data_IF_659334231591
#
_entry.id   IF_659334231591
#
_cell.length_a   1.000
_cell.length_b   1.000
_cell.length_c   1.000
_cell.angle_alpha   90.00
_cell.angle_beta   90.00
_cell.angle_gamma   90.00
#
_symmetry.space_group_name_H-M   'P 1'
#
loop_
_entity.id
_entity.type
_entity.pdbx_description
1 polymer ?
#
# COMPACT_ATOMS: atom_id res chain seq x y z
N UNK A 1 -22.17 8.55 -2.22
CA UNK A 1 -21.58 7.29 -3.49
C UNK A 1 -20.03 7.22 -3.02
N UNK A 2 -19.50 6.03 -2.58
CA UNK A 2 -18.08 6.23 -2.55
C UNK A 2 -17.67 5.74 -3.99
N UNK A 3 -16.21 6.59 -4.18
CA UNK A 3 -15.12 7.02 -5.06
C UNK A 3 -14.53 5.33 -5.17
N UNK A 4 -14.20 4.77 -6.33
CA UNK A 4 -13.42 3.30 -6.47
C UNK A 4 -12.05 4.00 -5.82
N UNK A 5 -11.53 3.32 -5.27
CA UNK A 5 -9.59 3.01 -5.04
C UNK A 5 -9.54 1.21 -6.57
N UNK A 6 -9.18 2.22 -7.02
CA UNK A 6 -7.76 1.25 -8.08
C UNK A 6 -6.67 0.80 -7.40
N UNK A 7 -6.20 -0.32 -7.03
CA UNK A 7 -4.69 -0.52 -6.29
C UNK A 7 -4.14 -1.53 -7.58
N UNK A 8 -3.09 -1.17 -7.87
CA UNK A 8 -1.83 -1.52 -8.75
C UNK A 8 -0.66 -1.83 -8.45
N UNK A 9 -0.81 -3.22 -8.73
CA UNK A 9 1.15 -3.39 -8.84
C UNK A 9 0.76 -5.29 -8.43
N UNK A 10 1.53 -5.74 -7.51
CA UNK A 10 1.89 -7.42 -7.41
C UNK A 10 1.02 -7.85 -6.37
N UNK A 11 0.39 -8.86 -6.29
CA UNK A 11 -0.30 -9.80 -5.27
C UNK A 11 0.70 -11.27 -5.26
N UNK A 12 1.41 -11.38 -3.66
CA UNK A 12 2.40 -12.30 -4.01
C UNK A 12 1.53 -13.08 -3.11
N UNK A 13 2.27 -14.50 -2.91
CA UNK A 13 2.23 -15.70 -2.33
C UNK A 13 3.76 -15.33 -0.79
N UNK A 14 3.53 -15.38 0.33
CA UNK A 14 4.01 -15.07 1.34
C UNK A 14 4.15 -16.54 1.90
N UNK A 15 5.48 -16.80 2.25
CA UNK A 15 5.89 -18.41 2.54
C UNK A 15 6.55 -17.99 3.85
N UNK A 16 5.29 -18.14 5.30
CA UNK A 16 6.04 -17.81 6.44
C UNK A 16 6.10 -19.36 7.38
N UNK A 17 7.58 -19.00 8.00
CA UNK A 17 7.74 -20.26 8.76
C UNK A 17 6.41 -20.88 10.27
N UNK A 18 6.70 -21.65 10.26
CA UNK A 18 5.78 -22.23 11.32
C UNK A 18 7.00 -23.41 12.07
N UNK A 19 6.86 -23.56 13.74
CA UNK A 19 7.68 -23.99 14.44
C UNK A 19 8.32 -25.42 14.45
N UNK A 20 7.20 -26.07 13.38
CA UNK A 20 7.65 -27.47 13.11
C UNK A 20 8.46 -27.91 11.83
N UNK A 21 8.79 -26.39 11.05
CA UNK A 21 9.77 -26.43 9.68
C UNK A 21 8.77 -26.38 8.36
N UNK A 22 7.29 -26.45 8.58
CA UNK A 22 6.44 -26.13 7.56
C UNK A 22 6.40 -24.67 6.89
N UNK A 23 6.13 -24.38 5.88
CA UNK A 23 5.43 -23.06 5.60
C UNK A 23 4.81 -22.87 5.76
N UNK A 24 3.67 -22.09 6.05
CA UNK A 24 2.28 -21.18 5.86
C UNK A 24 2.34 -20.70 4.79
N UNK A 25 1.38 -20.47 3.42
CA UNK A 25 0.66 -20.30 2.61
C UNK A 25 -0.06 -19.07 3.10
N UNK A 26 0.72 -17.96 2.95
CA UNK A 26 -0.08 -16.53 3.09
C UNK A 26 -0.26 -15.85 1.53
N UNK A 27 -1.65 -15.12 1.52
CA UNK A 27 -1.80 -14.11 0.62
C UNK A 27 -1.10 -12.86 1.37
N UNK A 28 -0.43 -12.06 0.01
CA UNK A 28 0.60 -10.50 0.42
C UNK A 28 -0.05 -10.19 -1.11
N UNK A 29 1.23 -9.05 -0.78
CA UNK A 29 1.74 -8.18 -1.75
C UNK A 29 0.52 -6.77 -1.30
N UNK A 30 1.81 -5.61 -1.26
CA UNK A 30 1.27 -4.48 -0.80
C UNK A 30 0.03 -3.92 -1.35
N UNK A 31 -0.14 -3.75 -2.55
CA UNK A 31 -1.13 -3.19 -3.04
C UNK A 31 -2.64 -4.21 -3.00
N UNK A 32 -2.14 -5.67 -3.14
CA UNK A 32 -3.39 -6.56 -2.59
C UNK A 32 -3.87 -6.34 -1.02
N UNK A 33 -2.87 -6.16 -0.26
CA UNK A 33 -3.23 -5.76 1.30
C UNK A 33 -4.26 -4.65 1.00
N UNK A 34 -3.96 -3.80 0.65
CA UNK A 34 -4.81 -2.36 0.84
C UNK A 34 -5.89 -2.49 -0.24
N UNK A 35 -6.09 -3.24 -1.15
CA UNK A 35 -7.30 -3.62 -1.38
C UNK A 35 -8.28 -4.24 -0.94
N UNK A 36 -7.80 -5.66 -0.25
CA UNK A 36 -8.74 -6.30 0.93
C UNK A 36 -8.81 -5.20 1.77
N UNK A 37 -7.80 -4.48 2.52
CA UNK A 37 -8.15 -3.44 4.01
C UNK A 37 -9.40 -2.80 3.56
N UNK A 38 -9.43 -1.85 2.23
CA UNK A 38 -10.34 -1.23 1.84
C UNK A 38 -11.98 -2.13 1.62
N UNK A 39 -12.06 -3.30 1.04
CA UNK A 39 -13.02 -4.38 1.30
C UNK A 39 -13.81 -4.75 2.98
N UNK A 40 -12.80 -4.97 3.60
CA UNK A 40 -13.15 -5.03 4.65
C UNK A 40 -13.73 -3.92 5.34
N UNK A 41 -13.42 -2.55 5.36
CA UNK A 41 -13.85 -1.58 5.68
C UNK A 41 -15.06 -0.78 4.43
N UNK A 42 -16.06 -1.79 3.77
CA UNK A 42 -16.75 -1.29 3.33
C UNK A 42 -16.76 -0.61 1.88
N UNK A 43 -15.67 -0.51 1.62
CA UNK A 43 -14.89 0.20 0.80
C UNK A 43 -15.35 -0.28 -0.94
N UNK A 44 -14.84 0.35 -2.26
CA UNK A 44 -15.04 -0.34 -3.12
C UNK A 44 -13.63 -0.28 -4.08
N UNK A 45 -12.85 -1.18 -3.87
CA UNK A 45 -11.77 -1.57 -4.35
C UNK A 45 -11.60 -2.36 -5.53
N UNK A 46 -10.37 -2.35 -6.47
CA UNK A 46 -10.60 -3.03 -7.80
C UNK A 46 -8.89 -3.02 -8.04
N UNK A 47 -9.19 -4.21 -8.06
CA UNK A 47 -6.97 -4.69 -8.44
C UNK A 47 -6.27 -4.44 -9.64
N UNK A 48 -5.51 -3.79 -10.02
CA UNK A 48 -5.38 -3.62 -11.50
C UNK A 48 -3.78 -5.03 -11.43
N UNK A 49 -3.63 -5.78 -12.43
CA UNK A 49 -2.34 -6.16 -12.31
C UNK A 49 -2.19 -7.38 -12.66
N UNK A 50 -0.79 -8.46 -12.74
CA UNK A 50 -0.44 -10.12 -13.03
C UNK A 50 -0.24 -10.96 -12.43
N UNK A 51 -0.85 -12.32 -12.30
CA UNK A 51 -0.56 -13.14 -11.70
C UNK A 51 0.02 -14.30 -12.45
N UNK A 52 0.29 -15.44 -12.18
CA UNK A 52 0.85 -16.51 -13.45
C UNK A 52 -0.43 -17.24 -13.33
N UNK A 53 -0.21 -17.68 -14.74
CA UNK A 53 -1.41 -18.99 -14.20
C UNK A 53 -0.88 -20.44 -13.88
N UNK A 54 -0.58 -20.10 -12.59
CA UNK A 54 -0.31 -21.21 -11.30
C UNK A 54 -1.44 -21.34 -10.02
N UNK A 55 -0.89 -22.56 -9.80
CA UNK A 55 -1.87 -22.99 -8.70
C UNK A 55 -1.73 -21.16 -7.38
N UNK A 56 -0.61 -20.92 -7.47
CA UNK A 56 -0.37 -19.48 -6.79
C UNK A 56 -1.13 -18.51 -7.17
N UNK A 57 -1.13 -18.00 -8.26
CA UNK A 57 -1.79 -17.37 -8.72
C UNK A 57 -3.42 -17.47 -8.72
N UNK A 58 -3.93 -18.24 -8.80
CA UNK A 58 -5.52 -19.22 -8.81
C UNK A 58 -5.90 -18.69 -7.64
N UNK A 59 -4.72 -19.23 -6.65
CA UNK A 59 -5.25 -19.08 -5.01
C UNK A 59 -5.41 -17.50 -4.45
N UNK A 60 -4.56 -16.56 -5.31
CA UNK A 60 -4.42 -15.28 -4.94
C UNK A 60 -5.77 -14.26 -5.88
N UNK A 61 -6.40 -15.20 -6.71
CA UNK A 61 -7.39 -14.35 -7.72
C UNK A 61 -8.76 -14.71 -6.92
N UNK A 62 -8.30 -16.50 -6.32
CA UNK A 62 -9.83 -16.79 -5.42
C UNK A 62 -9.82 -15.76 -3.86
N UNK A 63 -8.61 -15.67 -3.71
CA UNK A 63 -8.77 -15.12 -2.19
C UNK A 63 -9.40 -13.67 -2.59
N UNK A 64 -9.04 -12.80 -3.33
CA UNK A 64 -9.50 -11.24 -3.30
C UNK A 64 -10.73 -11.27 -3.98
N UNK A 65 -11.33 -12.37 -4.74
CA UNK A 65 -12.77 -12.23 -4.86
C UNK A 65 -13.53 -12.95 -3.79
N UNK A 66 -12.56 -13.66 -2.67
CA UNK A 66 -13.68 -14.12 -1.71
C UNK A 66 -13.84 -12.81 -0.73
N UNK A 67 -12.69 -11.96 -0.52
CA UNK A 67 -12.49 -10.83 -0.01
C UNK A 67 -13.33 -9.81 -0.78
N UNK A 68 -14.16 -10.00 -1.70
CA UNK A 68 -15.16 -9.62 -2.76
C UNK A 68 -14.18 -8.36 -3.78
N UNK A 69 -13.02 -8.11 -3.42
CA UNK A 69 -12.48 -7.17 -4.54
C UNK A 69 -12.82 -7.35 -5.70
N UNK A 70 -12.49 -6.34 -6.42
CA UNK A 70 -13.09 -6.43 -7.74
C UNK A 70 -11.79 -6.79 -8.66
N UNK A 71 -11.78 -8.21 -9.15
CA UNK A 71 -10.50 -8.73 -9.80
C UNK A 71 -10.45 -8.87 -11.78
N UNK A 72 -11.45 -7.73 -12.44
CA UNK A 72 -11.87 -7.69 -13.91
C UNK A 72 -10.52 -7.22 -14.27
N UNK A 73 -9.97 -6.82 -13.92
CA UNK A 73 -8.42 -6.27 -14.24
C UNK A 73 -7.14 -6.69 -13.74
N UNK A 74 -7.22 -8.40 -13.16
CA UNK A 74 -5.90 -8.94 -12.75
C UNK A 74 -6.35 -10.21 -13.95
N UNK A 75 -4.82 -10.23 -14.40
CA UNK A 75 -4.71 -11.61 -15.49
C UNK A 75 -4.07 -12.54 -14.76
N UNK A 76 -4.03 -14.23 -15.28
CA UNK A 76 -3.41 -14.85 -15.29
C UNK A 76 -2.32 -14.71 -16.67
N UNK A 77 -1.07 -14.58 -16.42
CA UNK A 77 -0.17 -14.53 -17.10
C UNK A 77 -0.18 -16.65 -17.14
N UNK A 78 0.42 -16.86 -18.73
CA UNK A 78 0.76 -18.08 -19.19
C UNK A 78 1.98 -18.38 -19.00
N UNK A 79 2.83 -17.53 -19.26
CA UNK A 79 4.34 -17.38 -19.70
C UNK A 79 5.61 -17.54 -17.89
N UNK A 80 4.94 -16.53 -17.08
CA UNK A 80 5.20 -15.93 -15.79
C UNK A 80 5.06 -16.65 -14.76
N UNK A 81 5.52 -16.54 -13.43
CA UNK A 81 5.07 -17.22 -12.58
C UNK A 81 4.93 -16.08 -11.23
N UNK A 82 3.25 -16.35 -10.43
CA UNK A 82 3.66 -16.15 -9.29
C UNK A 82 4.23 -15.63 -8.70
N UNK A 83 5.07 -13.97 -8.19
CA UNK A 83 5.49 -13.93 -7.05
C UNK A 83 5.42 -14.24 -5.97
N UNK A 84 6.55 -14.92 -5.15
CA UNK A 84 6.48 -15.93 -4.44
C UNK A 84 7.59 -15.72 -3.20
N UNK A 85 7.28 -14.82 -2.08
CA UNK A 85 8.59 -14.62 -1.08
C UNK A 85 8.40 -15.49 0.34
N UNK A 86 9.84 -15.59 0.39
CA UNK A 86 9.88 -16.52 1.75
C UNK A 86 10.50 -15.70 2.93
N UNK A 87 9.43 -15.30 3.90
CA UNK A 87 10.05 -14.84 4.86
C UNK A 87 11.11 -15.49 5.88
N UNK A 88 11.65 -14.85 6.51
CA UNK A 88 12.74 -15.42 7.56
C UNK A 88 12.41 -14.59 8.64
N UNK A 89 12.09 -15.03 9.91
CA UNK A 89 12.61 -14.13 11.39
C UNK A 89 13.93 -14.74 11.67
N UNK A 90 14.61 -13.59 11.57
CA UNK A 90 16.27 -13.75 12.15
C UNK A 90 15.69 -13.95 13.99
N UNK A 91 17.20 -14.47 14.57
CA UNK A 91 16.85 -14.58 16.32
C UNK A 91 16.70 -13.52 17.33
N UNK A 92 16.27 -12.24 16.18
CA UNK A 92 16.34 -11.21 17.05
C UNK A 92 14.58 -10.74 16.50
N UNK A 93 13.94 -11.31 16.08
CA UNK A 93 12.46 -11.04 15.35
C UNK A 93 12.41 -10.00 14.15
N UNK A 94 13.53 -9.93 14.06
CA UNK A 94 13.49 -9.02 12.98
C UNK A 94 13.54 -9.71 11.36
N UNK A 95 12.42 -9.32 10.31
CA UNK A 95 12.16 -9.91 9.18
C UNK A 95 12.58 -9.48 8.01
N UNK A 96 13.27 -10.79 7.21
CA UNK A 96 13.85 -10.84 6.04
C UNK A 96 13.27 -11.21 4.83
N UNK A 97 12.87 -10.74 3.59
CA UNK A 97 11.84 -10.68 2.49
C UNK A 97 12.66 -11.48 1.34
N UNK A 98 12.57 -12.55 1.31
CA UNK A 98 13.00 -12.87 0.17
C UNK A 98 12.73 -13.82 -1.19
N UNK A 99 12.98 -12.68 -2.26
CA UNK A 99 11.50 -13.25 -3.47
C UNK A 99 12.56 -14.76 -4.11
N UNK A 100 11.49 -15.41 -4.26
CA UNK A 100 12.40 -16.44 -5.08
C UNK A 100 12.19 -16.39 -6.50
N UNK A 101 10.79 -15.69 -7.00
CA UNK A 101 10.85 -15.52 -8.47
C UNK A 101 11.08 -14.04 -8.87
N UNK A 102 11.83 -13.90 -9.94
CA UNK A 102 12.48 -12.68 -10.41
C UNK A 102 12.78 -13.01 -11.70
N UNK A 103 11.68 -12.07 -13.05
CA UNK A 103 10.71 -11.56 -12.30
C UNK A 103 9.58 -11.84 -12.55
N UNK A 104 8.59 -11.87 -11.19
CA UNK A 104 7.25 -12.18 -11.03
C UNK A 104 6.20 -11.72 -12.03
N UNK A 105 5.17 -12.18 -12.09
CA UNK A 105 4.12 -11.85 -13.27
C UNK A 105 3.76 -10.69 -13.30
N UNK A 106 3.67 -10.23 -11.97
CA UNK A 106 3.28 -8.70 -11.51
C UNK A 106 4.12 -7.87 -12.37
N UNK A 107 5.45 -8.04 -12.93
CA UNK A 107 5.96 -6.78 -13.48
C UNK A 107 5.81 -7.19 -15.43
N UNK A 108 5.20 -8.00 -15.57
CA UNK A 108 4.52 -7.88 -17.48
C UNK A 108 2.96 -7.25 -17.01
N UNK A 109 2.97 -6.59 -16.68
CA UNK A 109 1.90 -5.79 -16.47
C UNK A 109 2.00 -4.57 -17.73
N UNK A 110 0.85 -4.90 -18.64
CA UNK A 110 0.63 -4.03 -20.36
C UNK A 110 -0.22 -3.08 -19.97
N UNK A 111 0.02 -2.12 -20.76
CA UNK A 111 -0.96 -0.72 -21.23
C UNK A 111 -2.26 -1.21 -21.52
N UNK A 112 -2.82 -2.25 -22.05
CA UNK A 112 -3.79 -2.92 -22.42
C UNK A 112 -4.91 -3.56 -21.11
N UNK A 113 -4.17 -3.87 -20.14
CA UNK A 113 -4.47 -4.14 -18.82
C UNK A 113 -5.06 -3.15 -17.73
N UNK A 114 -4.76 -1.86 -18.14
CA UNK A 114 -5.31 -0.80 -17.33
C UNK A 114 -6.84 -0.35 -17.69
N UNK A 115 -7.44 0.06 -16.57
CA UNK A 115 -9.17 0.12 -17.05
C UNK A 115 -9.48 1.50 -17.09
N UNK A 116 -10.61 2.00 -18.00
CA UNK A 116 -10.65 3.47 -18.19
C UNK A 116 -10.91 3.80 -16.45
N UNK A 117 -10.51 4.89 -16.16
CA UNK A 117 -10.82 5.89 -15.40
C UNK A 117 -11.76 6.63 -15.05
N UNK A 118 -12.65 6.80 -13.76
CA UNK A 118 -13.71 8.02 -13.78
C UNK A 118 -12.56 9.21 -12.88
N UNK A 119 -13.66 10.36 -12.89
CA UNK A 119 -13.82 11.42 -12.13
C UNK A 119 -14.08 11.30 -10.73
N UNK A 120 -12.74 11.65 -9.77
CA UNK A 120 -13.13 11.31 -8.33
C UNK A 120 -12.26 9.75 -7.83
N UNK A 121 -12.29 9.08 -8.86
CA UNK A 121 -11.23 7.38 -8.56
C UNK A 121 -10.11 7.75 -7.66
N UNK A 122 -9.60 7.02 -7.24
CA UNK A 122 -8.03 6.82 -6.54
C UNK A 122 -7.49 5.76 -7.00
N UNK A 123 -6.36 6.08 -7.30
CA UNK A 123 -5.04 4.64 -8.05
C UNK A 123 -4.19 4.71 -6.61
N UNK A 124 -4.13 4.13 -6.11
CA UNK A 124 -2.55 3.09 -4.94
C UNK A 124 -2.11 2.90 -5.36
N UNK A 125 -0.44 2.74 -5.79
CA UNK A 125 0.61 1.61 -6.59
C UNK A 125 1.86 2.09 -5.22
N UNK A 126 2.93 1.03 -5.86
CA UNK A 126 3.81 0.58 -4.79
C UNK A 126 5.52 1.05 -5.98
N UNK A 127 6.43 1.18 -5.61
CA UNK A 127 7.73 0.89 -6.47
C UNK A 127 7.56 -0.07 -7.04
N UNK A 128 7.50 -1.53 -6.50
CA UNK A 128 8.09 -2.75 -7.22
C UNK A 128 7.25 -2.48 -8.45
N UNK A 129 6.14 -2.01 -9.06
CA UNK A 129 5.60 -1.79 -10.15
C UNK A 129 6.06 -1.03 -11.02
N UNK A 130 7.31 -0.18 -10.71
CA UNK A 130 8.34 0.62 -11.27
C UNK A 130 9.30 0.11 -11.53
N UNK A 131 10.10 -1.10 -10.54
CA UNK A 131 10.98 -1.74 -10.84
C UNK A 131 11.55 -2.29 -11.89
N UNK A 132 10.85 -3.09 -13.09
CA UNK A 132 11.02 -3.35 -14.43
C UNK A 132 9.85 -3.26 -15.09
N UNK A 133 10.30 -2.84 -17.00
CA UNK A 133 9.53 -2.88 -17.85
C UNK A 133 9.01 -4.30 -18.17
N UNK A 134 7.89 -4.67 -18.73
CA UNK A 134 6.91 -3.43 -19.20
C UNK A 134 6.08 -2.87 -17.97
N UNK A 135 6.45 -3.62 -16.76
CA UNK A 135 5.18 -3.02 -15.78
C UNK A 135 5.46 -1.52 -15.41
N UNK A 136 6.46 -1.02 -15.38
CA UNK A 136 7.39 0.34 -14.95
C UNK A 136 6.34 1.44 -16.05
N UNK A 137 6.38 1.08 -17.40
CA UNK A 137 5.95 1.94 -18.64
C UNK A 137 4.30 2.30 -18.32
N UNK A 138 3.77 1.23 -17.85
CA UNK A 138 2.11 0.75 -18.04
C UNK A 138 1.73 1.41 -16.37
N UNK A 139 2.32 1.68 -15.54
CA UNK A 139 2.05 1.68 -14.23
C UNK A 139 2.05 3.52 -13.88
N UNK A 140 3.30 3.82 -14.50
CA UNK A 140 2.90 5.13 -15.10
C UNK A 140 2.08 6.23 -15.66
N UNK A 141 1.81 4.89 -17.45
CA UNK A 141 0.93 5.41 -17.59
C UNK A 141 -0.43 5.46 -17.15
N UNK A 142 -0.95 4.33 -16.37
CA UNK A 142 -1.80 4.24 -14.92
C UNK A 142 -2.41 5.71 -14.13
N UNK A 143 -1.06 5.94 -13.72
CA UNK A 143 -1.27 7.78 -12.41
C UNK A 143 -1.40 8.54 -13.62
N UNK A 144 -0.93 8.59 -15.13
CA UNK A 144 -1.34 9.77 -15.97
C UNK A 144 -2.49 9.55 -16.43
N UNK A 145 -2.91 8.72 -17.00
CA UNK A 145 -4.60 7.98 -17.44
C UNK A 145 -5.84 8.75 -16.02
N UNK A 146 -5.55 8.39 -14.83
CA UNK A 146 -6.06 8.28 -13.86
C UNK A 146 -6.44 9.92 -13.23
N UNK A 147 -5.10 10.81 -13.50
CA UNK A 147 -5.49 12.06 -13.03
C UNK A 147 -5.99 12.64 -14.30
N UNK A 148 -6.03 12.34 -15.39
CA UNK A 148 -6.37 13.00 -16.93
C UNK A 148 -7.59 12.61 -16.68
N UNK A 149 -8.06 12.01 -16.27
CA UNK A 149 -9.93 11.43 -15.81
C UNK A 149 -10.58 12.36 -14.62
N UNK A 150 -9.80 12.74 -14.11
CA UNK A 150 -9.85 13.93 -13.19
C UNK A 150 -9.81 12.51 -11.86
N UNK A 151 -9.10 12.17 -11.73
CA UNK A 151 -9.09 10.79 -10.40
C UNK A 151 -7.77 11.47 -10.09
N UNK A 152 -7.25 10.49 -8.57
CA UNK A 152 -5.73 11.33 -7.83
C UNK A 152 -5.60 9.97 -7.63
N UNK A 153 -4.06 9.91 -7.75
CA UNK A 153 -2.67 9.19 -7.56
C UNK A 153 -2.43 9.21 -6.13
N UNK A 154 -2.68 8.01 -5.15
CA UNK A 154 -1.92 7.54 -3.62
C UNK A 154 -0.58 6.81 -4.27
N UNK A 155 0.50 7.31 -3.74
CA UNK A 155 1.52 6.90 -4.38
C UNK A 155 2.46 6.36 -2.21
N UNK A 156 2.78 4.96 -2.52
CA UNK A 156 3.50 4.25 -1.11
C UNK A 156 4.69 4.07 -1.63
N UNK A 157 6.27 4.63 -1.38
CA UNK A 157 7.34 3.99 -2.38
C UNK A 157 7.29 2.01 -1.86
N UNK A 158 7.46 2.16 -0.85
CA UNK A 158 7.52 0.67 -0.13
C UNK A 158 8.52 0.31 -0.15
N UNK A 159 9.53 0.84 -0.07
CA UNK A 159 11.09 0.24 -0.97
C UNK A 159 11.64 -0.82 -0.63
N UNK A 160 11.89 -2.11 -2.04
CA UNK A 160 12.21 -3.23 -1.54
C UNK A 160 13.16 -2.70 -2.82
N UNK A 161 14.69 -2.77 -2.42
CA UNK A 161 16.10 -2.69 -2.61
C UNK A 161 16.40 -3.54 -4.12
N UNK A 162 16.17 -4.93 -2.87
CA UNK A 162 16.47 -6.03 -3.61
C UNK A 162 15.71 -6.61 -5.04
N UNK A 163 14.84 -5.72 -5.04
CA UNK A 163 14.71 -6.14 -6.61
C UNK A 163 15.20 -4.88 -7.76
N UNK A 164 15.58 -3.95 -7.18
CA UNK A 164 16.17 -3.64 -8.43
C UNK A 164 17.43 -3.34 -8.36
N UNK A 165 18.24 -3.75 -9.98
CA UNK A 165 19.44 -3.74 -9.95
C UNK A 165 20.19 -3.01 -9.58
N UNK A 166 19.40 -1.41 -9.88
CA UNK A 166 20.14 -0.15 -9.75
C UNK A 166 19.69 1.10 -9.38
N UNK A 167 20.70 1.21 -8.04
CA UNK A 167 20.05 2.13 -7.31
C UNK A 167 19.73 3.41 -7.84
N UNK A 168 20.19 3.97 -8.83
CA UNK A 168 20.22 5.68 -9.79
C UNK A 168 18.75 5.25 -10.19
N UNK A 169 18.63 3.89 -11.09
CA UNK A 169 17.01 3.68 -11.82
C UNK A 169 15.59 3.83 -10.72
N UNK A 170 16.49 3.04 -9.73
CA UNK A 170 14.95 3.39 -8.21
C UNK A 170 14.84 4.99 -7.85
N UNK A 171 15.74 5.37 -7.78
CA UNK A 171 15.49 6.87 -7.60
C UNK A 171 14.73 7.94 -8.71
N UNK A 172 15.34 7.36 -9.92
CA UNK A 172 14.91 8.19 -11.27
C UNK A 172 12.99 7.81 -11.00
N UNK A 173 12.74 6.82 -10.97
CA UNK A 173 11.56 6.29 -10.73
C UNK A 173 10.92 6.57 -9.82
N UNK A 174 11.11 6.50 -8.69
CA UNK A 174 10.62 7.13 -7.41
C UNK A 174 10.72 8.49 -7.76
N UNK A 175 11.22 9.80 -8.06
CA UNK A 175 11.51 10.62 -8.08
C UNK A 175 10.14 10.93 -9.45
N UNK A 176 10.11 10.41 -10.27
CA UNK A 176 8.20 10.66 -11.23
C UNK A 176 7.23 10.05 -10.68
N UNK A 177 7.43 9.03 -9.88
CA UNK A 177 6.12 8.64 -9.33
C UNK A 177 5.66 9.49 -8.12
N UNK A 178 6.56 9.96 -7.78
CA UNK A 178 6.31 11.11 -6.38
C UNK A 178 5.59 12.23 -7.08
N UNK A 179 6.54 12.83 -8.20
CA UNK A 179 5.47 14.28 -8.73
C UNK A 179 4.23 13.83 -9.11
N UNK A 180 3.80 12.45 -10.02
CA UNK A 180 2.57 12.77 -10.35
C UNK A 180 1.47 12.25 -9.06
N UNK A 181 1.86 11.74 -7.73
CA UNK A 181 1.20 11.59 -6.49
C UNK A 181 0.55 12.94 -6.24
N UNK A 182 -0.48 12.78 -5.60
CA UNK A 182 -1.49 13.86 -5.35
C UNK A 182 -1.41 13.55 -3.50
N UNK A 183 -1.32 12.15 -3.50
CA UNK A 183 -0.92 11.27 -1.80
C UNK A 183 0.22 10.38 -1.60
N UNK A 184 0.77 11.02 -0.69
CA UNK A 184 2.07 10.50 -0.49
C UNK A 184 2.22 9.43 0.69
N UNK A 185 2.61 8.44 0.67
CA UNK A 185 3.12 7.74 2.18
C UNK A 185 4.41 7.20 2.18
N UNK A 186 4.86 7.78 2.91
CA UNK A 186 6.09 7.10 3.41
C UNK A 186 6.31 6.65 4.67
N UNK A 187 7.49 6.16 5.27
CA UNK A 187 8.24 5.63 6.34
C UNK A 187 8.86 6.68 6.43
N UNK A 188 9.32 6.81 7.83
CA UNK A 188 10.24 7.86 8.29
C UNK A 188 11.98 7.72 7.77
N UNK A 189 12.16 6.27 7.92
CA UNK A 189 13.12 5.42 7.05
C UNK A 189 13.11 6.16 5.15
N UNK A 190 12.27 5.90 4.74
CA UNK A 190 11.68 6.61 3.79
C UNK A 190 11.96 7.70 3.25
N UNK A 191 11.39 8.60 3.78
CA UNK A 191 11.40 10.04 3.68
C UNK A 191 12.89 10.41 4.16
N UNK A 192 14.09 9.74 4.93
CA UNK A 192 15.28 10.38 5.40
C UNK A 192 15.99 9.84 3.89
N UNK A 193 15.76 8.72 3.24
CA UNK A 193 16.04 8.05 2.41
C UNK A 193 16.24 8.84 1.16
N UNK A 194 14.88 9.42 0.43
CA UNK A 194 14.38 9.94 -0.05
C UNK A 194 15.10 11.68 -0.51
N UNK A 195 15.22 12.24 0.82
CA UNK A 195 15.42 13.55 0.92
C UNK A 195 16.54 14.38 1.48
N UNK A 196 17.60 12.91 2.25
CA UNK A 196 18.47 12.89 2.71
C UNK A 196 18.49 13.87 4.05
N UNK A 197 17.70 13.86 4.51
CA UNK A 197 17.02 14.25 5.96
C UNK A 197 17.25 13.91 6.96
N UNK A 198 17.66 13.58 7.74
CA UNK A 198 17.87 13.03 9.33
C UNK A 198 16.70 13.46 10.13
N UNK A 199 16.52 15.30 10.40
CA UNK A 199 15.56 15.94 11.04
C UNK A 199 14.26 15.62 10.43
N UNK A 200 13.34 15.22 10.79
CA UNK A 200 11.74 14.65 10.40
C UNK A 200 11.31 15.44 9.64
N UNK A 201 10.82 17.07 10.50
CA UNK A 201 10.91 18.29 9.98
C UNK A 201 11.41 18.77 8.71
N UNK A 202 12.69 18.80 8.90
CA UNK A 202 13.27 19.00 7.45
C UNK A 202 13.21 18.16 6.31
N UNK A 203 12.79 16.72 6.23
CA UNK A 203 12.46 16.36 5.45
C UNK A 203 11.30 16.15 4.75
N UNK A 204 10.21 16.44 6.04
CA UNK A 204 8.51 17.11 5.29
C UNK A 204 9.01 18.01 4.50
N UNK A 205 9.28 19.12 4.91
CA UNK A 205 9.50 20.28 4.14
C UNK A 205 10.19 20.06 2.86
N UNK A 206 11.66 19.32 2.22
CA UNK A 206 12.24 19.28 1.76
C UNK A 206 11.35 18.41 0.66
N UNK A 207 10.78 16.91 0.69
CA UNK A 207 9.69 16.36 0.05
C UNK A 207 8.37 17.40 -0.43
N UNK A 208 7.88 17.93 0.27
CA UNK A 208 6.49 18.72 0.11
C UNK A 208 7.23 19.85 -1.01
N UNK A 209 8.69 20.48 -0.84
CA UNK A 209 9.06 21.88 -2.06
C UNK A 209 9.30 21.16 -3.20
N UNK A 210 9.25 19.71 -3.17
CA UNK A 210 10.10 19.17 -4.26
C UNK A 210 8.91 18.44 -5.09
N UNK A 211 7.77 17.75 -4.52
CA UNK A 211 6.57 17.64 -4.99
C UNK A 211 5.70 17.82 -5.17
N UNK A 212 5.16 19.20 -4.13
CA UNK A 212 4.14 19.36 -3.96
C UNK A 212 2.77 19.07 -3.48
N UNK A 213 2.53 17.64 -3.00
CA UNK A 213 1.67 16.60 -2.82
C UNK A 213 0.42 17.67 -2.25
N UNK A 214 -0.39 16.93 -2.41
CA UNK A 214 -2.18 17.73 -1.39
C UNK A 214 -1.94 17.34 -0.21
N UNK A 215 -1.53 15.84 -0.22
CA UNK A 215 -1.22 15.42 1.56
C UNK A 215 -0.19 14.55 1.43
N UNK A 216 0.35 14.52 2.08
CA UNK A 216 1.97 14.13 2.90
C UNK A 216 1.75 13.05 4.45
N UNK A 217 1.46 12.09 4.39
CA UNK A 217 1.51 11.12 5.44
C UNK A 217 2.87 10.61 5.34
N UNK A 218 4.05 11.01 6.94
CA UNK A 218 4.86 10.26 7.24
C UNK A 218 4.72 9.29 8.53
N UNK A 219 4.83 7.61 8.17
CA UNK A 219 4.38 6.98 9.47
C UNK A 219 5.41 6.86 10.48
N UNK A 220 5.42 6.80 11.49
CA UNK A 220 6.88 6.30 12.81
C UNK A 220 6.57 5.08 13.31
N UNK A 221 6.11 4.39 13.04
CA UNK A 221 5.60 3.05 13.79
C UNK A 221 4.36 3.57 15.10
N UNK A 222 5.01 2.91 16.15
CA UNK A 222 4.67 3.02 17.07
C UNK A 222 4.45 4.58 17.62
N UNK A 223 4.87 5.55 17.41
CA UNK A 223 5.08 6.85 17.62
C UNK A 223 3.87 7.77 17.10
N UNK A 224 3.25 7.00 16.06
CA UNK A 224 2.18 7.25 14.78
C UNK A 224 2.36 8.05 13.57
N UNK A 225 1.70 9.14 13.24
CA UNK A 225 2.24 10.08 11.99
C UNK A 225 2.32 11.05 12.35
N UNK A 226 3.09 11.61 11.12
CA UNK A 226 2.79 12.88 10.71
C UNK A 226 2.82 13.14 9.63
N UNK A 227 1.69 14.27 9.45
CA UNK A 227 0.52 14.77 8.21
C UNK A 227 0.48 15.53 8.10
N UNK A 228 0.85 16.70 7.21
CA UNK A 228 1.41 17.79 5.61
C UNK A 228 -0.35 17.92 5.16
N UNK A 229 -0.89 18.92 5.33
CA UNK A 229 -2.22 19.23 4.46
C UNK A 229 -1.71 20.51 3.54
N UNK A 230 -1.83 20.26 2.23
CA UNK A 230 -1.21 21.50 1.67
C UNK A 230 -2.15 22.68 1.59
N UNK A 231 -3.93 22.57 1.67
CA UNK A 231 -4.75 23.17 1.49
C UNK A 231 -4.41 24.44 2.90
N UNK A 232 -4.52 23.58 4.34
CA UNK A 232 -4.26 24.00 5.51
C UNK A 232 -2.73 24.43 5.55
N UNK A 233 -2.01 24.20 5.15
CA UNK A 233 -0.79 24.69 5.06
C UNK A 233 -0.21 23.77 6.28
N UNK A 234 -0.37 23.19 7.17
CA UNK A 234 -0.13 22.51 8.54
C UNK A 234 0.48 21.50 8.56
N UNK A 235 0.85 21.00 9.56
CA UNK A 235 1.87 19.76 9.95
C UNK A 235 1.37 19.48 11.11
N UNK A 236 0.27 18.09 11.76
CA UNK A 236 0.15 17.67 12.25
C UNK A 236 0.60 16.56 12.64
N UNK A 237 0.76 16.17 14.10
CA UNK A 237 0.89 14.49 14.67
C UNK A 237 0.35 13.63 15.34
N UNK A 238 0.07 12.91 15.00
CA UNK A 238 -1.03 11.68 15.69
C UNK A 238 -0.89 10.60 16.56
N UNK A 239 -0.90 10.54 17.51
CA UNK A 239 -0.30 8.94 17.84
C UNK A 239 -0.65 8.07 17.73
N UNK A 240 0.21 6.81 17.44
CA UNK A 240 -0.61 5.27 17.52
C UNK A 240 -1.33 4.54 18.55
N UNK A 241 -2.11 4.14 17.89
CA UNK A 241 -2.82 3.39 19.03
C UNK A 241 -2.15 2.52 19.85
N UNK A 242 -1.81 2.19 21.24
CA UNK A 242 -1.15 0.99 21.83
C UNK A 242 -1.98 -0.26 21.73
N UNK A 243 -1.21 -1.41 20.96
CA UNK A 243 -1.50 -3.02 20.59
C UNK A 243 -0.33 -3.93 21.32
N UNK A 244 -0.70 -4.78 21.71
CA UNK A 244 0.16 -5.77 21.91
C UNK A 244 0.73 -6.34 20.20
N UNK A 245 2.02 -6.16 19.34
CA UNK A 245 2.64 -6.35 18.68
C UNK A 245 3.11 -7.51 18.46
N UNK A 246 2.63 -7.94 17.40
CA UNK A 246 2.80 -10.02 17.44
C UNK A 246 3.73 -9.88 15.84
N UNK A 247 3.35 -9.15 15.04
CA UNK A 247 4.27 -9.09 13.61
C UNK A 247 3.97 -7.84 12.97
N UNK A 248 5.18 -7.08 12.26
CA UNK A 248 4.86 -5.48 11.91
C UNK A 248 4.29 -5.93 10.05
N UNK A 249 4.34 -7.01 9.60
CA UNK A 249 4.52 -7.42 8.24
C UNK A 249 2.43 -6.66 7.81
N UNK A 250 2.54 -5.77 6.96
CA UNK A 250 1.35 -5.31 6.41
C UNK A 250 1.30 -4.26 7.20
N UNK A 251 1.55 -3.49 8.16
CA UNK A 251 1.10 -2.10 9.36
C UNK A 251 1.16 -1.41 8.44
N UNK A 252 1.60 -1.15 7.31
CA UNK A 252 2.18 -0.14 6.47
C UNK A 252 0.81 0.57 5.27
N UNK A 253 0.68 -1.16 4.91
CA UNK A 253 -0.93 -1.31 3.65
C UNK A 253 -1.78 -1.21 4.25
N UNK A 254 -1.95 -1.58 5.89
CA UNK A 254 -2.90 -1.72 6.49
C UNK A 254 -3.27 -0.07 6.91
N UNK A 255 -2.29 0.74 7.08
CA UNK A 255 -2.70 1.85 7.54
C UNK A 255 -3.24 3.12 5.97
N UNK A 256 -2.42 2.45 4.94
CA UNK A 256 -3.31 2.82 3.59
C UNK A 256 -4.42 2.49 3.40
N UNK A 257 -4.72 1.46 3.42
CA UNK A 257 -6.23 1.39 3.44
C UNK A 257 -6.81 1.37 4.13
N UNK A 258 -7.01 1.62 5.59
CA UNK A 258 -8.24 2.71 6.42
C UNK A 258 -8.15 4.53 5.82
N UNK A 259 -7.02 4.75 5.60
CA UNK A 259 -6.72 6.29 5.43
C UNK A 259 -8.07 6.04 3.57
N UNK A 260 -7.57 5.65 2.28
CA UNK A 260 -7.97 5.67 1.23
C UNK A 260 -9.66 4.80 1.58
N UNK A 261 -9.90 3.76 2.07
CA UNK A 261 -10.95 3.54 2.38
C UNK A 261 -12.26 4.91 2.95
N UNK A 262 -11.12 5.89 4.13
CA UNK A 262 -12.05 6.93 4.01
C UNK A 262 -11.90 8.38 3.30
N UNK A 263 -10.68 8.59 2.91
CA UNK A 263 -10.69 9.77 1.90
C UNK A 263 -11.55 9.14 0.42
N UNK A 264 -11.72 7.66 0.30
CA UNK A 264 -12.63 7.49 -1.10
C UNK A 264 -14.04 8.01 -0.77
N UNK A 265 -14.46 8.05 0.58
CA UNK A 265 -15.77 8.73 1.29
C UNK A 265 -16.10 10.02 1.14
N UNK A 266 -15.29 10.97 1.27
CA UNK A 266 -15.10 12.08 1.67
C UNK A 266 -13.85 12.71 1.26
N UNK A 267 -13.78 13.14 0.06
CA UNK A 267 -12.42 13.67 -0.84
C UNK A 267 -13.03 15.07 -1.80
N UNK A 268 -12.51 16.21 -1.67
CA UNK A 268 -12.21 16.90 -0.77
C UNK A 268 -12.53 16.78 0.95
N UNK A 269 -11.67 16.40 1.80
CA UNK A 269 -12.41 16.47 3.22
C UNK A 269 -13.39 17.41 3.55
N UNK A 270 -14.35 17.32 3.95
CA UNK A 270 -15.37 18.25 4.18
C UNK A 270 -15.46 19.12 5.08
N UNK A 271 -14.54 18.29 6.36
CA UNK A 271 -14.55 18.93 8.03
C UNK A 271 -13.15 18.43 8.63
N UNK A 272 -12.63 19.36 9.71
CA UNK A 272 -11.65 18.56 10.48
C UNK A 272 -12.12 17.35 11.44
N UNK A 273 -13.08 17.56 11.65
CA UNK A 273 -14.03 16.48 12.59
C UNK A 273 -13.69 15.04 11.89
N UNK A 274 -14.65 14.98 10.02
CA UNK A 274 -14.15 14.05 9.48
C UNK A 274 -12.73 13.21 9.37
N UNK A 275 -11.66 14.58 8.68
CA UNK A 275 -10.58 14.31 9.01
C UNK A 275 -9.76 13.57 10.42
N UNK A 276 -9.60 13.98 11.20
CA UNK A 276 -9.59 13.39 12.62
C UNK A 276 -10.35 11.75 12.39
N UNK A 277 -11.45 11.78 12.01
CA UNK A 277 -11.97 10.37 11.96
C UNK A 277 -11.16 9.48 10.83
N UNK A 278 -10.31 9.88 9.13
CA UNK A 278 -9.99 8.81 8.81
C UNK A 278 -8.40 8.69 8.91
N UNK A 279 -7.90 9.85 9.80
CA UNK A 279 -6.62 9.62 10.48
C UNK A 279 -6.46 8.24 11.60
N UNK A 280 -7.62 8.21 12.72
CA UNK A 280 -7.50 7.57 13.56
C UNK A 280 -7.66 6.44 12.70
N UNK A 281 -8.90 6.12 11.78
CA UNK A 281 -9.11 4.86 10.79
C UNK A 281 -7.62 4.44 10.68
N UNK A 282 -6.83 5.05 9.95
CA UNK A 282 -5.81 4.76 9.38
C UNK A 282 -4.65 4.22 10.48
N UNK A 283 -4.26 4.80 11.33
CA UNK A 283 -3.43 4.37 12.58
C UNK A 283 -4.09 3.25 13.25
N UNK A 284 -5.52 2.90 13.71
CA UNK A 284 -6.11 1.83 14.19
C UNK A 284 -5.98 0.57 13.36
N UNK A 285 -6.35 0.30 12.56
CA UNK A 285 -5.77 -0.50 10.62
C UNK A 285 -4.39 -0.82 10.88
N UNK A 286 -3.37 0.17 10.78
CA UNK A 286 -1.83 -0.36 11.20
C UNK A 286 -1.89 -0.69 12.31
N UNK A 287 -2.37 -0.16 13.48
CA UNK A 287 -1.67 -0.85 14.85
C UNK A 287 -2.33 -2.41 14.94
N UNK A 288 -4.02 -2.49 14.35
CA UNK A 288 -4.97 -4.15 14.52
C UNK A 288 -4.12 -4.75 13.52
N UNK A 289 -3.42 -4.75 12.58
CA UNK A 289 -2.44 -5.81 11.38
C UNK A 289 -1.25 -6.35 12.09
N UNK A 290 -1.12 -5.53 13.29
CA UNK A 290 0.13 -6.27 13.62
C UNK A 290 -0.05 -7.17 14.44
N UNK A 291 -1.48 -7.55 15.18
CA UNK A 291 -1.91 -8.38 16.32
C UNK A 291 -1.57 -9.67 15.88
N UNK A 292 -1.15 -10.21 14.31
CA UNK A 292 -1.59 -11.82 13.97
C UNK A 292 -0.84 -11.34 12.79
N UNK A 293 -0.10 -12.79 12.74
CA UNK A 293 0.78 -13.46 11.86
C UNK A 293 0.60 -13.14 10.21
N UNK A 294 1.00 -12.87 9.43
CA UNK A 294 0.73 -12.24 7.99
C UNK A 294 -0.05 -10.83 7.30
N UNK A 295 0.14 -10.41 6.61
CA UNK A 295 0.19 -9.39 6.07
C UNK A 295 -1.79 -8.81 5.66
N UNK A 296 -2.30 -9.72 5.88
CA UNK A 296 -3.96 -10.12 5.81
C UNK A 296 -4.45 -10.50 6.82
N UNK A 297 -4.27 -11.23 7.49
CA UNK A 297 -4.76 -11.98 8.62
C UNK A 297 -5.51 -10.72 9.76
N UNK A 298 -4.98 -10.04 10.37
CA UNK A 298 -5.62 -8.86 11.40
C UNK A 298 -5.79 -7.39 10.45
N UNK A 299 -6.42 -7.58 9.17
CA UNK A 299 -6.80 -6.38 8.85
C UNK A 299 -8.21 -6.25 9.22
N UNK A 300 -8.42 -5.15 9.75
CA UNK A 300 -9.63 -5.02 10.17
C UNK A 300 -10.85 -5.20 9.64
N UNK A 301 -12.14 -5.41 9.22
CA UNK A 301 -13.27 -4.90 9.45
C UNK A 301 -14.05 -3.84 10.17
N UNK A 302 -15.16 -2.97 9.70
CA UNK A 302 -15.41 -2.00 10.32
C UNK A 302 -16.24 -2.50 11.61
N UNK A 303 -16.69 -3.93 12.03
CA UNK A 303 -17.12 -4.49 13.12
C UNK A 303 -15.76 -4.50 14.15
N UNK A 304 -14.73 -4.88 13.84
CA UNK A 304 -13.19 -4.82 14.79
C UNK A 304 -13.10 -3.36 15.01
N UNK A 305 -13.12 -2.34 14.38
CA UNK A 305 -12.35 -0.66 14.44
C UNK A 305 -13.81 -0.29 15.34
N UNK A 306 -15.15 -0.42 15.57
CA UNK A 306 -16.14 -0.22 16.58
C UNK A 306 -15.57 -1.02 17.90
N UNK A 307 -15.40 -2.05 17.76
CA UNK A 307 -15.37 -2.85 18.78
C UNK A 307 -13.83 -1.95 19.61
N UNK A 308 -12.54 -1.55 18.67
CA UNK A 308 -11.40 -1.19 19.01
C UNK A 308 -11.72 0.16 19.50
N UNK A 309 -12.60 0.78 19.06
CA UNK A 309 -12.79 2.16 19.83
C UNK A 309 -13.95 2.31 21.05
N UNK A 310 -14.65 1.08 21.45
CA UNK A 310 -15.46 0.85 22.70
C UNK A 310 -14.38 0.55 23.77
N UNK A 311 -13.07 -0.28 23.58
CA UNK A 311 -12.25 -0.55 24.69
C UNK A 311 -11.09 0.59 24.99
N UNK A 312 -10.69 1.41 24.63
CA UNK A 312 -10.04 2.85 24.42
C UNK A 312 -11.07 4.44 25.24
N UNK A 313 -12.06 4.12 25.47
CA UNK A 313 -12.85 5.21 26.16
C UNK A 313 -12.61 5.02 28.08
#
# INVERSE_FOLDING_TARGET
MKNRVWVLGDAVVDLIPEDDGRLLKCPGGAPANVAVGIRRLGGDSAFIGRVGDDPFGKFLLETLNDEGVNTEFMRLDPDHRTSTVVVENDAEGERSFTFMVRPGADLFLRGTDIPAFQAGQFLHLCSIALSAEPSRTSALQAMAQVKAAGGYVCFDPNIRQDLWSDENKLRECLELALSMADIIKVSQEELEYLTREAVLSEGILRLCQRHNPELLLVTQGKEGVSVYRKKEASLEQYPAPQVNVFDTTGAGDAFVAGLLAGLAEDWPVSSDFTWRKIVRQALTCGALATTAKGAMTALPDSERLAEFYSHQR
#
